data_IF_444756999768
#
_entry.id   IF_444756999768
#
_cell.length_a   1.000
_cell.length_b   1.000
_cell.length_c   1.000
_cell.angle_alpha   90.00
_cell.angle_beta   90.00
_cell.angle_gamma   90.00
#
_symmetry.space_group_name_H-M   'P 1'
#
loop_
_entity.id
_entity.type
_entity.pdbx_description
1 polymer ?
#
# COMPACT_ATOMS: atom_id res chain seq x y z
N UNK A 1 70.86 -8.56 -46.58
CA UNK A 1 69.56 -7.80 -46.85
C UNK A 1 68.20 -8.26 -46.88
N UNK A 2 67.57 -8.17 -46.18
CA UNK A 2 65.46 -8.13 -46.49
C UNK A 2 64.95 -7.28 -45.51
N UNK A 3 64.50 -6.17 -46.07
CA UNK A 3 63.95 -4.82 -45.49
C UNK A 3 62.71 -5.65 -45.62
N UNK A 4 62.49 -5.47 -44.21
CA UNK A 4 61.26 -5.71 -43.50
C UNK A 4 60.31 -3.99 -43.50
N UNK A 5 59.55 -4.23 -45.04
CA UNK A 5 58.88 -2.87 -45.07
C UNK A 5 57.93 -2.47 -43.93
N UNK A 6 58.07 -1.18 -43.59
CA UNK A 6 57.21 -0.84 -42.57
C UNK A 6 55.52 -0.16 -43.08
N UNK A 7 55.14 -1.34 -42.05
CA UNK A 7 53.51 -0.60 -42.40
C UNK A 7 53.01 0.42 -41.42
N UNK A 8 52.40 1.70 -42.48
CA UNK A 8 51.76 2.26 -41.84
C UNK A 8 50.66 2.55 -41.24
N UNK A 9 50.23 1.45 -40.17
CA UNK A 9 49.11 1.44 -40.08
C UNK A 9 48.42 1.63 -38.36
N UNK A 10 49.63 2.25 -37.84
CA UNK A 10 49.16 2.67 -36.54
C UNK A 10 48.12 4.14 -36.19
N UNK A 11 48.90 5.07 -37.26
CA UNK A 11 48.43 6.23 -37.13
C UNK A 11 46.39 6.72 -37.20
N UNK A 12 46.33 5.80 -38.30
CA UNK A 12 44.66 6.20 -38.38
C UNK A 12 43.82 5.63 -36.94
N UNK A 13 44.33 4.06 -36.76
CA UNK A 13 43.50 3.62 -35.81
C UNK A 13 43.65 4.27 -33.97
N UNK A 14 44.59 4.97 -34.23
CA UNK A 14 45.03 5.74 -32.56
C UNK A 14 44.10 6.97 -32.59
N UNK A 15 44.52 7.64 -34.31
CA UNK A 15 43.58 8.79 -34.17
C UNK A 15 41.76 8.73 -34.16
N UNK A 16 41.06 7.93 -34.93
CA UNK A 16 40.21 7.22 -34.52
C UNK A 16 39.72 6.65 -33.00
N UNK A 17 40.43 6.20 -32.37
CA UNK A 17 40.75 5.67 -31.07
C UNK A 17 40.78 7.01 -29.80
N UNK A 18 41.37 7.91 -30.61
CA UNK A 18 41.18 9.28 -29.13
C UNK A 18 39.85 10.23 -30.21
N UNK A 19 39.46 10.13 -31.24
CA UNK A 19 38.19 11.15 -31.50
C UNK A 19 37.45 10.30 -30.76
N UNK A 20 37.01 8.76 -31.26
CA UNK A 20 36.35 7.91 -29.67
C UNK A 20 36.10 8.49 -28.63
N UNK A 21 37.32 8.22 -27.85
CA UNK A 21 37.65 8.80 -26.77
C UNK A 21 36.93 9.73 -26.08
N UNK A 22 36.95 10.81 -27.12
CA UNK A 22 37.03 12.41 -26.54
C UNK A 22 35.14 12.30 -27.02
N UNK A 23 34.94 12.21 -27.86
CA UNK A 23 33.35 11.46 -28.29
C UNK A 23 32.77 11.38 -27.16
N UNK A 24 33.48 10.44 -25.96
CA UNK A 24 32.46 9.77 -25.56
C UNK A 24 32.79 10.01 -24.18
N UNK A 25 33.65 10.82 -24.04
CA UNK A 25 33.78 11.77 -22.52
C UNK A 25 32.99 13.12 -22.28
N UNK A 26 32.97 13.77 -24.00
CA UNK A 26 32.16 14.92 -24.18
C UNK A 26 30.77 14.62 -24.11
N UNK A 27 30.41 13.35 -24.19
CA UNK A 27 28.75 12.61 -24.45
C UNK A 27 28.61 12.56 -22.42
N UNK A 28 29.14 12.03 -22.07
CA UNK A 28 29.49 11.75 -20.67
C UNK A 28 29.68 12.77 -19.64
N UNK A 29 30.26 14.03 -20.02
CA UNK A 29 30.44 15.06 -19.54
C UNK A 29 28.91 16.11 -19.46
N UNK A 30 28.38 15.50 -20.79
CA UNK A 30 27.09 16.86 -21.16
C UNK A 30 25.58 15.86 -20.36
N UNK A 31 25.84 14.64 -20.46
CA UNK A 31 24.80 13.98 -19.67
C UNK A 31 25.03 14.31 -17.53
N UNK A 32 26.30 14.20 -17.35
CA UNK A 32 26.23 15.01 -16.24
C UNK A 32 25.70 16.21 -15.93
N UNK A 33 26.01 17.11 -16.92
CA UNK A 33 25.59 18.57 -16.53
C UNK A 33 23.94 18.16 -16.64
N UNK A 34 23.46 18.21 -17.35
CA UNK A 34 22.10 18.28 -17.78
C UNK A 34 21.10 17.22 -16.77
N UNK A 35 21.91 16.35 -15.69
CA UNK A 35 21.33 15.68 -14.39
C UNK A 35 20.93 16.46 -13.32
N UNK A 36 23.00 17.44 -12.96
CA UNK A 36 22.75 18.46 -12.27
C UNK A 36 22.03 19.91 -12.66
N UNK A 37 21.91 20.05 -13.61
CA UNK A 37 20.84 21.15 -14.11
C UNK A 37 19.55 20.50 -13.83
N UNK A 38 19.02 19.56 -14.18
CA UNK A 38 17.59 19.22 -13.71
C UNK A 38 16.96 18.67 -12.24
N UNK A 39 18.40 18.59 -11.85
CA UNK A 39 18.30 18.68 -10.39
C UNK A 39 18.29 20.01 -9.98
N UNK A 40 19.44 20.90 -10.07
CA UNK A 40 19.41 22.03 -9.51
C UNK A 40 17.54 23.24 -9.89
N UNK A 41 17.40 22.70 -10.98
CA UNK A 41 16.17 23.19 -11.51
C UNK A 41 15.02 22.96 -10.72
N UNK A 42 14.87 21.13 -10.11
CA UNK A 42 13.91 20.48 -9.66
C UNK A 42 14.22 21.36 -8.06
N UNK A 43 15.08 21.44 -7.91
CA UNK A 43 15.16 22.44 -6.24
C UNK A 43 14.54 23.51 -6.50
N UNK A 44 15.12 24.55 -6.99
CA UNK A 44 14.58 25.87 -7.20
C UNK A 44 13.17 25.94 -7.04
N UNK A 45 12.62 24.95 -8.00
CA UNK A 45 11.11 24.84 -8.42
C UNK A 45 10.28 24.92 -7.32
N UNK A 46 10.89 23.81 -6.43
CA UNK A 46 10.51 23.91 -5.20
C UNK A 46 10.27 24.61 -4.19
N UNK A 47 11.31 25.37 -4.07
CA UNK A 47 11.55 26.67 -3.12
C UNK A 47 10.97 27.54 -3.42
N UNK A 48 11.05 28.35 -5.08
CA UNK A 48 9.95 29.14 -4.72
C UNK A 48 8.42 29.04 -4.86
N UNK A 49 7.75 27.70 -4.23
CA UNK A 49 6.64 27.73 -3.76
C UNK A 49 6.72 27.84 -2.19
N UNK A 50 7.37 27.88 -1.52
CA UNK A 50 7.30 27.70 -0.01
C UNK A 50 8.81 28.21 0.08
N UNK A 51 8.61 29.40 1.50
CA UNK A 51 9.51 29.93 1.98
C UNK A 51 9.90 29.41 3.04
N UNK A 52 9.83 28.52 3.29
CA UNK A 52 10.63 27.63 5.31
C UNK A 52 11.37 26.35 4.56
N UNK A 53 12.10 26.34 3.12
CA UNK A 53 13.23 25.58 3.22
C UNK A 53 14.98 25.82 3.30
N UNK A 54 15.18 25.32 4.24
CA UNK A 54 16.99 25.85 4.14
C UNK A 54 17.34 24.37 3.74
N UNK A 55 18.35 25.55 2.73
CA UNK A 55 19.74 23.67 2.39
C UNK A 55 20.86 24.17 3.82
N UNK A 56 21.10 22.92 3.59
CA UNK A 56 22.63 22.96 4.11
C UNK A 56 23.68 22.42 3.09
N UNK A 57 24.96 22.51 3.03
CA UNK A 57 25.93 22.35 2.29
C UNK A 57 26.31 20.63 2.81
N UNK A 58 25.98 20.70 3.95
CA UNK A 58 26.22 18.91 4.53
C UNK A 58 25.11 18.19 3.41
N UNK A 59 24.26 18.27 3.33
CA UNK A 59 22.94 17.75 2.78
C UNK A 59 23.27 17.48 1.12
N UNK A 60 23.64 18.84 0.16
CA UNK A 60 23.43 18.99 -0.74
C UNK A 60 24.65 18.66 -1.88
N UNK A 61 26.16 18.74 -0.96
CA UNK A 61 27.24 18.02 -1.72
C UNK A 61 27.10 16.69 -1.89
N UNK A 62 27.00 16.06 -0.68
CA UNK A 62 27.23 14.68 -0.55
C UNK A 62 25.93 13.95 -1.69
N UNK A 63 24.01 14.47 -1.76
CA UNK A 63 23.95 14.27 -3.19
C UNK A 63 24.42 14.48 -4.34
N UNK A 64 25.04 16.21 -4.72
CA UNK A 64 25.31 16.34 -6.16
C UNK A 64 26.47 14.97 -6.29
N UNK A 65 27.39 14.75 -5.35
CA UNK A 65 28.55 13.56 -5.57
C UNK A 65 28.16 12.49 -5.77
N UNK A 66 26.64 12.17 -5.68
CA UNK A 66 26.29 10.71 -5.96
C UNK A 66 25.04 10.76 -7.07
N UNK A 67 24.81 11.83 -7.56
CA UNK A 67 23.58 12.10 -8.87
C UNK A 67 25.19 12.32 -9.88
N UNK A 68 26.32 12.61 -9.41
CA UNK A 68 27.77 12.81 -10.92
C UNK A 68 27.48 11.60 -10.83
N UNK A 69 27.58 10.78 -10.00
CA UNK A 69 28.51 9.02 -10.23
C UNK A 69 27.61 7.61 -10.61
N UNK A 70 26.10 8.63 -10.38
CA UNK A 70 24.84 7.50 -10.49
C UNK A 70 24.66 7.27 -11.99
N UNK A 71 24.39 6.15 -12.85
CA UNK A 71 23.96 6.78 -13.87
C UNK A 71 22.00 5.99 -14.46
N UNK A 72 21.82 6.00 -13.71
CA UNK A 72 20.43 6.59 -13.89
C UNK A 72 19.90 7.87 -13.76
N UNK A 73 19.72 8.03 -15.07
CA UNK A 73 18.63 9.41 -14.86
C UNK A 73 17.43 9.80 -14.72
N UNK A 74 16.56 8.59 -13.63
CA UNK A 74 15.34 9.20 -12.96
C UNK A 74 15.85 9.25 -12.00
N UNK A 75 17.30 8.95 -11.19
CA UNK A 75 17.07 9.04 -9.92
C UNK A 75 17.10 10.82 -9.42
N UNK A 76 17.30 11.54 -10.57
CA UNK A 76 17.63 12.38 -10.41
C UNK A 76 16.38 13.55 -9.39
N UNK A 77 15.01 12.38 -9.50
CA UNK A 77 13.57 12.56 -9.06
C UNK A 77 14.22 12.90 -7.44
N UNK A 78 14.72 11.39 -7.05
CA UNK A 78 14.32 11.28 -6.08
C UNK A 78 15.13 12.32 -5.58
N UNK A 79 16.77 12.24 -5.72
CA UNK A 79 17.64 13.10 -5.59
C UNK A 79 16.83 14.55 -4.77
N UNK A 80 16.19 15.16 -5.80
CA UNK A 80 15.38 16.49 -6.01
C UNK A 80 14.60 16.22 -4.59
N UNK A 81 13.82 15.23 -4.48
CA UNK A 81 12.97 15.13 -3.74
C UNK A 81 12.97 15.02 -2.01
N UNK A 82 14.12 14.45 -1.68
CA UNK A 82 14.56 13.65 -1.16
C UNK A 82 15.28 15.33 -0.47
N UNK A 83 16.62 16.39 -1.33
CA UNK A 83 17.17 17.19 -0.90
C UNK A 83 15.76 18.30 0.12
N UNK A 84 14.61 18.13 -0.60
CA UNK A 84 13.77 19.23 -0.71
C UNK A 84 12.93 18.64 1.09
N UNK A 85 12.73 17.61 1.02
CA UNK A 85 12.30 16.75 2.61
C UNK A 85 13.43 17.49 3.17
N UNK A 86 14.89 16.93 3.07
CA UNK A 86 15.65 17.20 4.31
C UNK A 86 16.01 18.83 4.63
N UNK A 87 15.70 20.03 3.55
CA UNK A 87 16.00 20.85 3.62
C UNK A 87 14.56 21.44 4.72
N UNK A 88 13.21 20.84 4.63
CA UNK A 88 12.10 21.37 5.26
C UNK A 88 12.33 20.28 6.85
N UNK A 89 12.90 19.38 7.18
CA UNK A 89 13.19 18.88 8.35
C UNK A 89 13.76 19.78 9.20
N UNK A 90 13.71 19.99 10.52
CA UNK A 90 14.80 20.88 11.19
C UNK A 90 15.77 19.49 11.73
N UNK A 91 17.17 20.11 12.12
CA UNK A 91 18.20 19.02 12.60
C UNK A 91 17.61 18.07 14.32
N UNK A 92 16.59 18.91 15.04
CA UNK A 92 16.38 18.57 16.17
C UNK A 92 15.43 17.00 15.83
N UNK A 93 14.92 17.09 14.80
CA UNK A 93 13.99 15.71 14.29
C UNK A 93 14.73 14.81 13.15
N UNK A 94 15.83 14.97 12.62
CA UNK A 94 16.75 14.94 11.82
C UNK A 94 18.20 15.07 11.83
N UNK A 95 19.01 14.54 12.66
CA UNK A 95 20.43 15.06 12.58
C UNK A 95 21.56 14.31 11.67
N UNK A 96 22.91 15.06 11.82
CA UNK A 96 23.47 14.91 10.14
C UNK A 96 23.44 13.47 9.47
N UNK A 97 23.90 12.07 11.08
CA UNK A 97 24.14 11.07 10.68
C UNK A 97 22.81 10.49 9.72
N UNK A 98 21.64 10.73 10.60
CA UNK A 98 20.13 9.85 9.70
C UNK A 98 20.10 10.66 8.14
N UNK A 99 20.33 11.92 7.87
CA UNK A 99 20.48 12.58 7.33
C UNK A 99 21.48 11.81 5.87
N UNK A 100 22.13 11.52 6.26
CA UNK A 100 23.68 10.91 5.35
C UNK A 100 23.32 9.58 5.42
N UNK A 101 22.94 9.08 6.12
CA UNK A 101 22.36 7.46 6.37
C UNK A 101 20.69 7.71 5.13
N UNK A 102 19.97 8.36 4.70
CA UNK A 102 19.14 8.70 3.87
C UNK A 102 19.77 8.46 2.56
N UNK A 103 20.57 9.61 2.42
CA UNK A 103 21.25 10.09 1.26
C UNK A 103 21.98 8.68 0.82
N UNK A 104 22.57 8.31 1.75
CA UNK A 104 23.52 6.53 1.18
C UNK A 104 22.28 5.90 0.66
N UNK A 105 21.16 5.62 1.39
CA UNK A 105 19.99 5.00 1.10
C UNK A 105 19.46 4.93 -0.40
N UNK A 106 18.93 6.38 -0.85
CA UNK A 106 19.04 6.48 -2.68
C UNK A 106 19.68 6.09 -3.09
N UNK A 107 21.03 6.30 -2.41
CA UNK A 107 22.21 6.08 -3.77
C UNK A 107 22.68 4.77 -3.81
N UNK A 108 22.04 3.76 -2.90
CA UNK A 108 22.42 1.84 -3.19
C UNK A 108 21.04 1.63 -3.52
N UNK A 109 19.76 2.50 -3.66
CA UNK A 109 19.20 1.64 -4.54
C UNK A 109 19.05 2.11 -6.04
N UNK A 110 18.37 0.83 -6.45
CA UNK A 110 17.96 1.86 -7.63
C UNK A 110 16.09 2.14 -8.27
N UNK A 111 16.33 3.06 -9.33
CA UNK A 111 15.32 3.46 -9.62
C UNK A 111 14.08 2.37 -9.68
N UNK A 112 13.94 0.92 -9.82
CA UNK A 112 13.23 -0.24 -10.01
C UNK A 112 13.21 -0.33 -8.40
N UNK A 113 14.36 -0.48 -7.41
CA UNK A 113 13.82 -1.14 -6.37
C UNK A 113 12.81 0.00 -5.24
N UNK A 114 13.29 1.40 -5.59
CA UNK A 114 12.44 2.77 -4.71
C UNK A 114 10.63 2.44 -5.22
N UNK A 115 10.56 2.14 -6.55
CA UNK A 115 9.52 2.04 -7.20
C UNK A 115 8.98 1.14 -6.76
N UNK A 116 9.76 0.14 -6.75
CA UNK A 116 9.03 -1.44 -5.89
C UNK A 116 8.64 -1.51 -4.54
N UNK A 117 9.53 -0.57 -3.37
CA UNK A 117 9.36 -0.53 -2.51
C UNK A 117 7.73 0.49 -2.24
N UNK A 118 7.69 2.02 -3.05
CA UNK A 118 6.71 2.87 -3.03
C UNK A 118 4.93 1.89 -3.05
N UNK A 119 5.38 1.00 -4.25
CA UNK A 119 4.41 -0.15 -4.65
C UNK A 119 3.93 -1.26 -3.60
N UNK A 120 5.64 -1.69 -2.71
CA UNK A 120 4.88 -2.35 -1.66
C UNK A 120 4.57 -1.84 -0.95
N UNK A 121 4.16 -0.48 -0.57
CA UNK A 121 3.78 0.56 0.71
C UNK A 121 2.30 0.48 0.20
N UNK A 122 2.04 0.78 -0.94
CA UNK A 122 0.61 0.96 -1.67
C UNK A 122 0.06 -0.48 -0.93
N UNK A 123 0.42 -1.69 -2.11
CA UNK A 123 -0.57 -2.82 -1.39
C UNK A 123 -0.54 -3.49 -0.18
N UNK A 124 0.27 -2.72 0.55
CA UNK A 124 0.25 -2.78 2.36
C UNK A 124 -0.92 -2.15 3.13
N UNK A 125 -1.26 -1.08 3.13
CA UNK A 125 -1.70 -0.02 3.20
C UNK A 125 -3.05 0.52 2.38
N UNK A 126 -3.34 0.26 1.45
CA UNK A 126 -4.71 0.42 0.18
C UNK A 126 -5.30 -0.65 0.00
N UNK A 127 -6.61 -0.83 -0.06
CA UNK A 127 -7.12 -1.97 -0.46
C UNK A 127 -7.13 -1.80 -2.19
N UNK A 128 -6.44 -2.80 -3.02
CA UNK A 128 -6.04 -2.75 -4.08
C UNK A 128 -6.95 -3.96 -4.82
N UNK A 129 -7.72 -3.89 -5.98
CA UNK A 129 -8.48 -4.66 -6.62
C UNK A 129 -8.12 -5.94 -7.23
N UNK A 130 -8.72 -6.96 -7.30
CA UNK A 130 -7.96 -8.19 -7.58
C UNK A 130 -7.22 -9.07 -7.13
N UNK A 131 -6.99 -8.73 -5.41
CA UNK A 131 -6.64 -8.95 -4.12
C UNK A 131 -7.97 -8.98 -3.43
N UNK A 132 -7.85 -10.33 -2.61
CA UNK A 132 -8.72 -10.47 -1.11
C UNK A 132 -8.31 -10.16 0.21
N UNK A 133 -7.41 -9.87 0.19
CA UNK A 133 -6.14 -9.50 0.92
C UNK A 133 -5.24 -8.26 0.91
N UNK A 134 -4.83 -7.92 2.12
CA UNK A 134 -3.67 -7.08 2.37
C UNK A 134 -2.46 -8.17 1.36
N UNK A 135 -2.71 -9.00 2.42
CA UNK A 135 -1.10 -10.09 2.42
C UNK A 135 -1.21 -10.85 1.18
N UNK A 136 -2.61 -11.05 0.19
CA UNK A 136 -2.65 -11.40 -1.00
C UNK A 136 -2.18 -10.06 -1.97
N UNK A 137 -2.07 -8.87 -2.08
CA UNK A 137 -1.53 -7.88 -2.40
C UNK A 137 -0.04 -7.83 -2.55
N UNK A 138 0.59 -7.97 -1.22
CA UNK A 138 1.60 -7.86 -0.98
C UNK A 138 2.49 -9.50 -1.64
N UNK A 139 2.12 -10.20 -1.69
CA UNK A 139 2.33 -11.66 -2.31
C UNK A 139 2.49 -11.57 -3.96
N UNK A 140 1.83 -10.90 -4.70
CA UNK A 140 1.26 -10.76 -5.65
C UNK A 140 2.43 -9.65 -6.57
N UNK A 141 3.11 -8.69 -5.48
CA UNK A 141 4.29 -8.30 -5.85
C UNK A 141 5.37 -8.74 -5.36
N UNK A 142 5.43 -9.35 -4.43
CA UNK A 142 6.87 -9.84 -3.97
C UNK A 142 6.97 -11.36 -4.03
N UNK A 143 6.09 -12.12 -4.78
CA UNK A 143 6.01 -13.20 -5.16
C UNK A 143 6.54 -13.39 -6.52
N UNK A 144 6.72 -12.53 -7.46
CA UNK A 144 6.74 -12.61 -8.74
C UNK A 144 7.87 -13.15 -9.13
N UNK A 145 8.41 -14.06 -10.02
CA UNK A 145 8.90 -15.02 -10.79
C UNK A 145 9.86 -14.51 -11.39
N UNK A 146 10.17 -12.50 -11.04
CA UNK A 146 11.13 -11.86 -12.03
C UNK A 146 12.57 -12.11 -11.20
N UNK A 147 13.62 -11.67 -12.04
CA UNK A 147 14.89 -11.49 -11.36
C UNK A 147 15.24 -10.20 -10.52
N UNK A 148 14.25 -9.17 -11.25
CA UNK A 148 14.40 -8.06 -10.82
C UNK A 148 13.40 -7.58 -9.66
N UNK A 149 12.40 -8.61 -9.53
CA UNK A 149 11.54 -8.35 -8.33
C UNK A 149 12.30 -9.13 -7.17
N UNK A 150 13.00 -10.22 -7.18
CA UNK A 150 13.55 -11.19 -6.51
C UNK A 150 14.65 -10.41 -6.10
N UNK A 151 15.72 -9.57 -6.55
CA UNK A 151 16.91 -8.61 -6.74
C UNK A 151 16.08 -7.66 -5.96
N UNK A 152 14.98 -6.61 -6.25
CA UNK A 152 14.42 -5.72 -5.21
C UNK A 152 14.12 -5.70 -3.74
N UNK A 153 13.18 -7.06 -3.50
CA UNK A 153 13.08 -7.46 -2.42
C UNK A 153 14.53 -7.79 -1.46
N UNK A 154 15.91 -8.73 -2.01
CA UNK A 154 16.87 -8.54 -0.94
C UNK A 154 17.60 -7.68 -1.08
N UNK A 155 17.66 -6.14 -1.73
CA UNK A 155 18.01 -5.29 -2.08
C UNK A 155 17.63 -4.50 -0.68
N UNK A 156 16.15 -4.57 -0.34
CA UNK A 156 15.63 -3.59 0.72
C UNK A 156 15.74 -4.22 1.70
N UNK A 157 15.74 -5.98 2.00
CA UNK A 157 16.16 -6.39 3.11
C UNK A 157 17.45 -5.88 3.72
N UNK A 158 18.52 -6.30 2.48
CA UNK A 158 19.97 -5.85 2.65
C UNK A 158 19.89 -3.97 3.20
N UNK A 159 19.31 -3.65 2.77
CA UNK A 159 19.06 -1.73 3.31
C UNK A 159 18.58 -1.89 4.40
N UNK A 160 18.18 -3.04 5.13
CA UNK A 160 17.10 -2.67 6.43
C UNK A 160 15.90 -2.16 6.48
N UNK A 161 15.25 -2.45 5.34
CA UNK A 161 14.01 -1.76 5.15
C UNK A 161 12.73 -2.55 4.85
N UNK A 162 13.56 -4.05 4.78
CA UNK A 162 12.65 -5.12 5.06
C UNK A 162 12.82 -6.08 6.12
N UNK A 163 11.96 -6.53 6.86
CA UNK A 163 11.97 -7.73 7.63
C UNK A 163 11.24 -9.30 7.56
N UNK A 164 11.28 -10.05 7.30
CA UNK A 164 10.60 -11.22 7.36
C UNK A 164 10.00 -11.31 8.73
N UNK A 165 8.70 -11.64 8.05
CA UNK A 165 7.58 -11.54 9.23
C UNK A 165 7.35 -13.02 9.99
N UNK A 166 7.98 -12.77 10.71
CA UNK A 166 7.71 -14.53 11.91
C UNK A 166 6.60 -14.95 12.60
N UNK A 167 5.56 -15.81 12.31
CA UNK A 167 5.23 -15.85 12.34
C UNK A 167 5.35 -17.09 14.01
N UNK A 168 4.34 -16.79 14.86
CA UNK A 168 4.03 -17.91 16.54
C UNK A 168 4.13 -19.21 15.70
N UNK A 169 4.38 -19.85 16.36
CA UNK A 169 3.76 -21.20 16.28
C UNK A 169 2.91 -22.36 15.55
N UNK A 170 1.64 -21.45 15.89
CA UNK A 170 0.65 -21.41 15.75
C UNK A 170 -0.33 -21.09 14.66
N UNK A 171 0.45 -19.79 14.02
CA UNK A 171 0.09 -18.99 13.12
C UNK A 171 -0.27 -20.14 11.96
N UNK A 172 -1.05 -19.81 11.10
CA UNK A 172 -1.21 -20.47 9.91
C UNK A 172 -0.80 -19.64 9.00
N UNK A 173 0.49 -20.15 8.51
CA UNK A 173 1.35 -19.33 7.35
C UNK A 173 0.78 -19.21 6.29
N UNK A 174 1.00 -18.14 5.27
CA UNK A 174 0.53 -17.91 3.80
C UNK A 174 1.41 -19.14 3.37
N UNK A 175 0.83 -19.11 1.72
CA UNK A 175 1.89 -19.90 0.81
C UNK A 175 2.34 -19.15 0.20
N UNK A 176 3.45 -18.25 1.22
CA UNK A 176 4.45 -17.84 0.61
C UNK A 176 5.36 -16.89 1.50
N UNK A 177 6.05 -15.87 1.77
CA UNK A 177 6.85 -14.90 2.40
C UNK A 177 6.39 -13.81 2.61
N UNK A 178 5.81 -13.05 3.78
CA UNK A 178 5.35 -11.80 3.91
C UNK A 178 6.53 -11.69 4.78
N UNK A 179 6.56 -9.55 4.34
CA UNK A 179 7.64 -9.02 4.71
C UNK A 179 6.97 -7.66 5.79
N UNK A 180 7.82 -7.47 6.91
CA UNK A 180 7.38 -6.23 8.39
C UNK A 180 8.34 -5.45 7.15
N UNK A 181 7.89 -3.94 7.58
CA UNK A 181 8.26 -2.92 6.86
C UNK A 181 8.84 -2.15 8.53
N UNK A 182 10.45 -1.62 8.18
CA UNK A 182 11.07 -0.88 9.61
C UNK A 182 10.83 0.19 9.54
N UNK A 183 11.39 1.12 10.38
CA UNK A 183 11.05 2.55 10.95
C UNK A 183 12.03 3.53 9.76
N UNK A 184 13.04 2.62 9.01
CA UNK A 184 13.86 2.84 7.97
C UNK A 184 13.19 3.12 7.14
N UNK A 185 12.26 2.50 6.26
CA UNK A 185 11.41 2.35 5.59
C UNK A 185 10.46 3.22 4.91
N UNK A 186 9.25 3.29 6.36
CA UNK A 186 8.10 4.00 6.50
C UNK A 186 8.94 5.58 6.03
N UNK A 187 10.23 5.97 6.63
CA UNK A 187 11.00 7.28 6.76
C UNK A 187 11.35 7.67 5.38
N UNK A 188 11.86 6.91 4.91
CA UNK A 188 12.64 6.78 3.35
C UNK A 188 11.40 7.17 2.43
N UNK A 189 10.44 6.25 2.75
CA UNK A 189 8.74 6.26 1.82
C UNK A 189 8.36 8.56 2.05
N UNK A 190 8.37 8.66 3.29
CA UNK A 190 7.89 9.81 3.46
C UNK A 190 8.70 11.18 2.89
N UNK A 191 10.16 10.45 3.16
CA UNK A 191 11.22 11.68 2.00
C UNK A 191 11.10 11.62 0.88
N UNK A 192 10.78 10.69 0.13
CA UNK A 192 10.54 10.46 -1.71
C UNK A 192 9.57 10.76 -1.82
N UNK A 193 8.39 10.53 -1.34
CA UNK A 193 7.58 10.54 -1.35
C UNK A 193 6.02 11.57 -0.75
N UNK A 194 5.19 12.61 -1.88
CA UNK A 194 4.16 13.49 -1.16
C UNK A 194 3.14 11.95 -0.99
N UNK A 195 2.15 12.19 0.12
CA UNK A 195 0.71 11.16 0.59
C UNK A 195 0.40 10.96 -0.80
N UNK A 196 0.30 11.99 -2.12
CA UNK A 196 -0.69 11.09 -2.85
C UNK A 196 0.57 10.35 -3.85
N UNK A 197 1.28 9.97 -3.88
CA UNK A 197 1.59 9.10 -4.88
C UNK A 197 1.75 7.41 -3.77
N UNK A 198 0.94 7.65 -2.91
CA UNK A 198 0.61 6.27 -2.25
C UNK A 198 -0.98 6.29 -3.03
N UNK A 199 -1.45 6.61 -3.89
CA UNK A 199 -2.77 6.20 -4.91
C UNK A 199 -2.21 5.43 -5.38
N UNK A 200 -3.62 4.05 -5.73
CA UNK A 200 -2.85 2.73 -6.17
C UNK A 200 -2.95 2.95 -7.92
N UNK A 201 -3.29 4.26 -8.24
CA UNK A 201 -3.71 4.41 -9.93
C UNK A 201 -1.92 5.15 -10.65
N UNK A 202 -1.35 5.67 -9.37
CA UNK A 202 0.21 5.76 -9.81
C UNK A 202 0.93 4.62 -10.37
N UNK A 203 0.50 3.40 -10.34
CA UNK A 203 1.43 2.09 -9.94
C UNK A 203 0.53 1.28 -10.96
N UNK A 204 -0.52 1.68 -11.83
CA UNK A 204 -1.33 0.74 -12.40
C UNK A 204 -1.75 0.07 -12.50
N UNK A 205 -2.39 0.26 -10.57
CA UNK A 205 -3.50 -0.10 -9.82
C UNK A 205 -4.74 0.37 -9.85
N UNK A 206 -5.37 -0.35 -9.34
CA UNK A 206 -7.07 -0.06 -8.79
C UNK A 206 -7.21 0.18 -7.35
N UNK A 207 -8.03 1.40 -6.98
CA UNK A 207 -8.30 1.02 -5.54
C UNK A 207 -9.94 0.36 -5.64
N UNK A 208 -10.39 -0.38 -5.06
CA UNK A 208 -11.86 -1.27 -4.12
C UNK A 208 -12.66 -0.24 -3.88
N UNK A 209 -13.42 -0.47 -4.45
CA UNK A 209 -15.14 0.10 -4.19
C UNK A 209 -14.98 0.08 -2.66
N UNK A 210 -14.74 1.20 -1.85
CA UNK A 210 -14.92 1.24 -0.55
C UNK A 210 -16.33 2.24 0.18
N UNK A 211 -16.60 0.94 1.40
CA UNK A 211 -18.23 0.99 2.09
C UNK A 211 -17.47 1.03 3.12
N UNK A 212 -18.59 2.20 4.35
CA UNK A 212 -18.28 1.89 5.78
C UNK A 212 -18.49 0.48 6.31
N UNK A 213 -19.50 -0.39 5.59
CA UNK A 213 -19.55 -1.82 5.79
C UNK A 213 -20.10 -2.21 4.80
N UNK A 214 -19.86 -3.58 4.75
CA UNK A 214 -20.37 -4.58 3.55
C UNK A 214 -21.20 -5.32 4.61
N UNK A 215 -22.40 -5.93 4.12
CA UNK A 215 -23.56 -6.76 4.54
C UNK A 215 -23.35 -7.67 3.37
N UNK A 216 -22.86 -9.02 4.13
CA UNK A 216 -22.52 -10.44 3.67
C UNK A 216 -24.01 -11.05 3.72
N UNK A 217 -24.56 -11.44 2.26
CA UNK A 217 -26.19 -12.65 2.23
C UNK A 217 -26.91 -11.94 2.26
N UNK A 218 -28.21 -12.22 1.33
CA UNK A 218 -29.09 -11.58 1.36
C UNK A 218 -30.32 -12.54 2.44
N UNK A 219 -30.41 -12.34 3.31
CA UNK A 219 -31.43 -13.38 4.01
C UNK A 219 -33.31 -12.56 3.79
N UNK A 220 -34.06 -13.28 3.37
CA UNK A 220 -35.67 -12.75 3.81
C UNK A 220 -35.60 -12.76 5.83
N UNK A 221 -36.36 -11.95 5.62
CA UNK A 221 -36.76 -11.42 7.35
C UNK A 221 -38.20 -11.30 7.12
N UNK A 222 -38.85 -11.69 7.83
CA UNK A 222 -40.28 -10.94 8.40
C UNK A 222 -40.44 -9.95 7.74
N UNK A 223 -41.57 -9.85 6.65
CA UNK A 223 -41.56 -8.01 6.54
C UNK A 223 -40.97 -7.53 5.83
N UNK A 224 -39.69 -8.39 5.49
CA UNK A 224 -39.04 -7.86 4.27
C UNK A 224 -37.76 -6.86 5.20
N UNK A 225 -38.08 -6.56 6.41
CA UNK A 225 -37.18 -6.00 7.23
C UNK A 225 -35.69 -5.83 6.87
N UNK A 226 -35.14 -6.97 7.01
CA UNK A 226 -33.67 -6.78 6.51
C UNK A 226 -33.21 -6.25 5.99
N UNK A 227 -33.81 -6.50 4.09
CA UNK A 227 -33.68 -5.18 3.31
C UNK A 227 -33.93 -4.05 2.89
N UNK A 228 -34.95 -3.53 3.74
CA UNK A 228 -35.90 -2.27 4.19
C UNK A 228 -35.48 -1.42 5.17
N UNK A 229 -35.68 -1.88 6.51
CA UNK A 229 -35.39 -1.42 7.35
C UNK A 229 -33.59 -1.68 7.72
N UNK A 230 -33.04 -2.34 7.69
CA UNK A 230 -31.58 -2.70 8.05
C UNK A 230 -31.43 -1.21 7.59
N UNK A 231 -31.12 -1.31 5.79
CA UNK A 231 -30.17 -0.06 5.16
C UNK A 231 -30.72 1.29 5.46
N UNK A 232 -32.34 1.43 5.40
CA UNK A 232 -32.94 2.55 6.00
C UNK A 232 -32.14 3.20 7.52
N UNK A 233 -31.93 2.50 8.30
CA UNK A 233 -31.23 2.65 9.77
C UNK A 233 -29.70 2.98 9.62
N UNK A 234 -28.68 2.17 8.67
CA UNK A 234 -27.43 2.29 7.91
C UNK A 234 -27.47 3.81 7.68
N UNK A 235 -28.48 4.19 6.73
CA UNK A 235 -28.54 5.55 6.14
C UNK A 235 -28.81 7.14 6.98
N UNK A 236 -29.54 6.15 7.57
CA UNK A 236 -29.88 7.32 8.91
C UNK A 236 -29.30 7.54 9.81
N UNK A 237 -27.90 6.48 10.30
CA UNK A 237 -26.70 6.60 11.25
C UNK A 237 -25.94 7.66 10.05
N UNK A 238 -25.59 7.82 9.22
CA UNK A 238 -25.04 8.53 8.32
C UNK A 238 -24.15 7.23 7.63
N UNK A 239 -24.60 6.04 8.01
CA UNK A 239 -23.09 5.12 7.10
C UNK A 239 -23.75 3.98 5.82
N UNK A 240 -22.59 4.03 4.96
CA UNK A 240 -22.53 3.92 3.63
C UNK A 240 -22.33 2.39 3.85
N UNK A 241 -23.22 1.70 3.23
CA UNK A 241 -23.67 0.14 3.34
C UNK A 241 -23.48 -0.55 1.96
N UNK A 242 -22.92 -1.58 1.60
CA UNK A 242 -23.21 -2.27 0.50
C UNK A 242 -23.46 -3.31 0.99
N UNK A 243 -24.60 -3.99 0.21
CA UNK A 243 -25.12 -5.37 0.25
C UNK A 243 -24.29 -6.19 -0.91
N UNK A 244 -24.09 -7.15 -0.44
CA UNK A 244 -23.02 -8.48 -1.27
C UNK A 244 -23.79 -9.83 -1.45
N UNK A 245 -23.65 -10.52 -2.04
CA UNK A 245 -24.04 -12.08 -2.10
C UNK A 245 -23.09 -12.42 -1.11
N UNK A 246 -23.43 -13.67 -0.77
CA UNK A 246 -22.39 -14.84 0.11
C UNK A 246 -21.13 -15.93 -0.63
N UNK A 247 -20.72 -14.65 -2.08
CA UNK A 247 -19.77 -15.62 -2.96
C UNK A 247 -18.76 -14.87 -2.18
N UNK A 248 -17.03 -15.21 -2.48
CA UNK A 248 -16.03 -14.76 -2.35
C UNK A 248 -15.64 -13.28 -3.27
N UNK A 249 -16.60 -13.66 -4.27
CA UNK A 249 -15.98 -12.73 -5.35
C UNK A 249 -15.91 -11.17 -4.90
N UNK A 250 -16.60 -10.82 -3.93
CA UNK A 250 -17.13 -9.16 -3.54
C UNK A 250 -15.41 -8.88 -2.97
N UNK A 251 -14.66 -10.14 -2.44
CA UNK A 251 -13.13 -9.78 -1.68
C UNK A 251 -12.32 -8.80 -2.49
N UNK A 252 -12.07 -9.40 -3.83
CA UNK A 252 -11.64 -8.77 -4.74
C UNK A 252 -12.18 -7.26 -5.48
N UNK A 253 -13.16 -6.88 -5.42
CA UNK A 253 -14.16 -5.56 -5.83
C UNK A 253 -13.79 -4.67 -4.93
N UNK A 254 -14.25 -4.86 -3.62
CA UNK A 254 -15.32 -4.57 -2.29
C UNK A 254 -14.40 -4.62 -1.25
N UNK A 255 -14.34 -3.44 -0.51
CA UNK A 255 -13.87 -2.99 1.02
C UNK A 255 -14.31 -2.20 2.10
N UNK A 256 -14.85 -3.14 3.20
CA UNK A 256 -14.99 -1.92 4.20
C UNK A 256 -13.87 -2.79 5.30
N UNK A 257 -14.17 -1.48 6.47
CA UNK A 257 -13.39 -2.32 7.63
C UNK A 257 -14.13 -2.66 8.99
N UNK A 258 -15.43 -3.08 8.21
CA UNK A 258 -16.11 -3.63 9.41
C UNK A 258 -17.58 -4.69 8.23
N UNK A 259 -17.45 -5.91 8.43
CA UNK A 259 -18.52 -6.62 7.28
C UNK A 259 -19.40 -7.23 8.72
N UNK A 260 -20.98 -6.99 8.14
CA UNK A 260 -22.27 -8.05 8.97
C UNK A 260 -21.95 -9.21 8.17
N UNK A 261 -21.81 -10.40 8.93
CA UNK A 261 -22.14 -11.90 8.06
C UNK A 261 -23.08 -12.02 8.51
N UNK A 262 -23.86 -13.19 7.85
CA UNK A 262 -25.39 -14.00 8.09
C UNK A 262 -24.71 -14.87 8.19
N UNK A 263 -24.93 -16.25 9.64
CA UNK A 263 -24.69 -17.64 9.33
C UNK A 263 -26.05 -18.00 9.68
N UNK A 264 -25.94 -19.52 9.55
CA UNK A 264 -27.18 -20.19 9.97
C UNK A 264 -26.37 -21.26 11.16
N UNK A 265 -27.26 -21.74 12.38
CA UNK A 265 -26.79 -21.99 13.24
C UNK A 265 -27.61 -23.01 13.84
N UNK A 266 -27.25 -24.58 13.95
CA UNK A 266 -28.24 -25.68 14.11
C UNK A 266 -28.51 -26.65 13.14
N UNK A 267 -29.23 -27.73 13.84
CA UNK A 267 -30.33 -28.67 12.61
C UNK A 267 -31.47 -28.33 12.80
N UNK A 268 -32.02 -29.26 11.99
CA UNK A 268 -33.74 -29.25 11.60
C UNK A 268 -34.75 -28.02 12.45
N UNK A 269 -35.71 -27.78 13.49
CA UNK A 269 -36.20 -26.95 14.03
C UNK A 269 -35.51 -25.61 14.93
N UNK A 270 -34.18 -25.86 15.22
CA UNK A 270 -33.36 -25.28 16.34
C UNK A 270 -32.54 -24.66 15.48
N UNK A 271 -32.98 -24.58 14.23
CA UNK A 271 -31.70 -23.60 13.13
C UNK A 271 -32.29 -22.13 13.89
N UNK A 272 -30.96 -21.03 13.88
CA UNK A 272 -31.08 -20.01 14.31
C UNK A 272 -30.42 -19.60 13.35
N UNK A 273 -30.42 -18.28 12.75
CA UNK A 273 -29.69 -16.74 12.33
C UNK A 273 -29.41 -16.25 12.96
N UNK A 274 -27.44 -16.18 13.02
CA UNK A 274 -26.86 -15.46 13.58
C UNK A 274 -26.46 -14.39 12.79
N UNK A 275 -26.20 -13.19 13.09
CA UNK A 275 -25.63 -12.05 12.83
C UNK A 275 -24.34 -11.69 13.80
N UNK A 276 -23.23 -11.88 12.99
CA UNK A 276 -21.47 -11.20 13.30
C UNK A 276 -21.31 -10.24 12.84
N UNK A 277 -20.67 -8.79 13.36
CA UNK A 277 -20.15 -8.35 13.15
C UNK A 277 -18.64 -8.15 13.02
N UNK A 278 -17.73 -8.26 12.02
CA UNK A 278 -16.09 -8.71 12.49
C UNK A 278 -15.64 -7.63 11.64
N UNK A 279 -14.22 -7.39 11.58
CA UNK A 279 -13.22 -6.37 11.04
C UNK A 279 -13.02 -7.47 9.72
N UNK A 280 -13.18 -8.33 9.75
CA UNK A 280 -12.26 -9.44 8.78
C UNK A 280 -13.33 -9.64 7.86
N UNK A 281 -13.37 -9.97 6.52
CA UNK A 281 -13.80 -10.40 5.54
C UNK A 281 -14.27 -11.67 5.07
N UNK A 282 -13.60 -13.12 6.26
CA UNK A 282 -13.67 -14.16 6.34
C UNK A 282 -15.20 -14.49 7.52
N UNK A 283 -15.56 -15.08 7.76
CA UNK A 283 -16.62 -15.71 8.27
C UNK A 283 -16.48 -16.00 9.97
N UNK A 284 -16.70 -15.92 11.14
CA UNK A 284 -15.91 -16.22 12.00
C UNK A 284 -15.96 -17.41 12.38
N UNK A 285 -16.86 -18.09 12.03
CA UNK A 285 -16.99 -19.99 12.17
C UNK A 285 -15.34 -20.50 11.79
N UNK A 286 -14.64 -19.79 10.79
CA UNK A 286 -13.53 -19.68 10.11
C UNK A 286 -12.44 -19.15 10.83
N UNK A 287 -12.25 -17.96 11.14
CA UNK A 287 -11.52 -17.27 11.69
C UNK A 287 -12.21 -17.03 13.52
N UNK A 288 -10.50 -16.70 13.87
CA UNK A 288 -10.71 -16.56 15.48
C UNK A 288 -11.02 -15.17 15.50
N UNK A 289 -11.99 -14.23 14.77
CA UNK A 289 -12.52 -13.00 14.75
C UNK A 289 -13.07 -12.27 16.00
N UNK A 290 -12.83 -11.49 16.65
CA UNK A 290 -13.54 -10.88 17.28
C UNK A 290 -15.13 -10.32 17.26
N UNK A 291 -15.77 -11.21 17.44
CA UNK A 291 -17.13 -11.37 17.00
C UNK A 291 -17.93 -9.49 18.19
N UNK A 292 -17.53 -8.34 17.72
CA UNK A 292 -18.25 -7.04 18.28
C UNK A 292 -19.74 -7.46 18.65
N UNK A 293 -20.67 -8.78 18.28
CA UNK A 293 -22.63 -8.64 18.26
C UNK A 293 -22.81 -9.81 18.24
N UNK A 294 -23.09 -10.60 19.40
CA UNK A 294 -24.12 -11.54 19.28
C UNK A 294 -25.81 -11.25 18.80
N UNK A 295 -26.21 -11.41 17.37
CA UNK A 295 -27.83 -11.70 17.84
C UNK A 295 -28.30 -12.63 16.35
N UNK A 296 -28.92 -12.98 17.43
CA UNK A 296 -29.61 -14.44 17.09
C UNK A 296 -31.25 -14.04 16.86
N UNK A 297 -31.66 -15.09 15.94
CA UNK A 297 -32.93 -14.81 15.29
C UNK A 297 -33.31 -16.70 14.90
N UNK A 298 -34.73 -16.34 15.46
CA UNK A 298 -35.16 -18.56 15.41
C UNK A 298 -35.60 -18.88 14.47
N UNK A 299 -35.71 -19.56 13.70
CA UNK A 299 -36.59 -19.90 12.11
C UNK A 299 -37.44 -19.36 11.80
N UNK A 300 -38.60 -19.23 13.37
CA UNK A 300 -39.87 -18.52 12.54
C UNK A 300 -39.87 -16.60 11.74
N UNK A 301 -38.96 -16.45 12.29
CA UNK A 301 -38.41 -15.09 11.87
C UNK A 301 -37.98 -14.67 10.51
N UNK A 302 -37.46 -15.98 9.62
CA UNK A 302 -36.66 -15.76 8.64
C UNK A 302 -37.74 -16.63 7.62
N UNK A 303 -37.90 -17.50 7.86
CA UNK A 303 -38.51 -18.27 6.66
C UNK A 303 -40.02 -17.78 6.67
N UNK A 304 -40.62 -17.08 7.21
CA UNK A 304 -42.00 -16.51 6.80
C UNK A 304 -42.19 -14.98 6.06
N UNK A 305 -43.15 -14.66 5.11
CA UNK A 305 -43.14 -12.99 4.23
C UNK A 305 -43.51 -12.45 5.12
N UNK A 306 -44.62 -12.51 6.49
CA UNK A 306 -44.96 -11.54 7.15
C UNK A 306 -44.61 -12.46 8.87
N UNK A 307 -44.70 -11.15 9.34
CA UNK A 307 -44.88 -11.20 10.75
C UNK A 307 -46.10 -11.87 11.21
N UNK A 308 -46.09 -12.85 12.51
CA UNK A 308 -47.39 -13.44 12.94
C UNK A 308 -47.72 -12.46 13.78
N UNK A 309 -47.11 -11.53 14.85
CA UNK A 309 -47.87 -10.46 15.38
C UNK A 309 -46.69 -9.18 15.28
N UNK A 310 -46.96 -8.24 15.78
CA UNK A 310 -46.12 -6.22 15.79
C UNK A 310 -45.43 -6.64 17.10
N UNK A 311 -45.36 -7.54 18.08
CA UNK A 311 -44.37 -7.57 18.84
C UNK A 311 -42.57 -8.61 18.02
N UNK A 312 -42.93 -9.34 17.05
CA UNK A 312 -41.45 -9.64 16.37
C UNK A 312 -41.39 -8.92 15.40
N UNK A 313 -42.01 -7.87 14.65
CA UNK A 313 -41.41 -7.14 14.18
C UNK A 313 -41.09 -5.71 14.99
N UNK A 314 -41.33 -5.88 16.18
CA UNK A 314 -40.93 -4.41 16.81
C UNK A 314 -39.39 -5.40 17.50
N UNK A 315 -39.61 -6.26 17.76
CA UNK A 315 -38.00 -7.25 18.69
C UNK A 315 -36.73 -7.06 17.03
N UNK A 316 -37.52 -7.39 15.98
CA UNK A 316 -36.20 -7.48 14.54
C UNK A 316 -35.79 -5.80 14.99
N UNK A 317 -36.60 -4.91 14.65
CA UNK A 317 -36.25 -3.36 14.45
C UNK A 317 -34.96 -3.08 15.39
N UNK A 318 -35.68 -3.50 17.11
CA UNK A 318 -34.98 -3.33 17.97
C UNK A 318 -33.81 -3.59 17.89
N UNK A 319 -33.51 -4.94 17.45
CA UNK A 319 -32.23 -5.96 17.39
C UNK A 319 -31.33 -5.19 16.34
N UNK A 320 -31.74 -4.52 15.31
CA UNK A 320 -31.05 -3.98 13.97
C UNK A 320 -30.77 -2.62 14.73
N UNK A 321 -31.19 -1.88 15.57
CA UNK A 321 -31.27 -0.70 16.22
C UNK A 321 -29.65 -1.13 16.85
N UNK A 322 -29.39 -2.05 18.00
CA UNK A 322 -28.45 -2.63 17.83
C UNK A 322 -27.21 -2.92 17.12
N UNK A 323 -27.41 -3.47 15.97
CA UNK A 323 -26.68 -3.45 15.07
C UNK A 323 -26.05 -2.02 14.78
N UNK A 324 -26.80 -1.63 14.57
CA UNK A 324 -26.17 0.10 13.67
C UNK A 324 -25.34 0.74 15.27
N UNK A 325 -25.71 0.55 15.98
CA UNK A 325 -25.18 1.11 17.36
C UNK A 325 -23.70 0.21 17.30
N UNK A 326 -23.90 -0.61 17.45
CA UNK A 326 -22.32 -1.48 17.35
C UNK A 326 -21.72 -1.23 16.42
N UNK A 327 -21.81 -1.19 15.32
CA UNK A 327 -21.55 -0.42 13.91
C UNK A 327 -20.86 1.00 14.43
N UNK A 328 -21.11 1.62 14.84
CA UNK A 328 -21.09 2.91 15.08
C UNK A 328 -20.14 2.97 16.01
N UNK A 329 -20.01 2.05 17.36
CA UNK A 329 -18.87 1.81 18.22
C UNK A 329 -18.11 1.70 17.97
N UNK A 330 -18.18 0.47 16.76
CA UNK A 330 -16.32 -0.42 16.67
C UNK A 330 -16.03 1.41 15.91
N UNK A 331 -17.04 1.72 14.76
CA UNK A 331 -16.12 3.01 13.60
C UNK A 331 -15.43 3.89 14.06
N UNK A 332 -15.93 4.63 15.49
CA UNK A 332 -15.61 5.54 16.27
C UNK A 332 -14.00 5.33 17.12
N UNK A 333 -14.33 3.39 17.31
CA UNK A 333 -12.87 2.91 17.80
C UNK A 333 -11.92 3.14 16.54
N UNK A 334 -12.16 2.75 15.62
CA UNK A 334 -11.02 2.66 14.15
C UNK A 334 -10.65 4.23 14.17
N UNK A 335 -11.25 5.04 13.91
CA UNK A 335 -11.38 6.42 13.87
C UNK A 335 -9.99 6.87 14.96
N UNK A 336 -10.49 6.37 16.47
CA UNK A 336 -9.60 7.15 17.19
C UNK A 336 -8.13 6.17 17.49
N UNK A 337 -8.41 5.02 16.78
CA UNK A 337 -6.62 4.35 16.75
C UNK A 337 -5.99 4.74 15.53
N UNK A 338 -6.45 4.81 14.38
CA UNK A 338 -5.66 5.22 12.81
C UNK A 338 -5.39 7.01 12.78
#
# INVERSE_FOLDING_TARGET
MLAVKGIPVVGPVIDAAKELSQGLIDRENRERQRRLQDYVLGVVRDEQYNDTVEFREEDVIPVIRKLAADDETAKTEYYTRLTVSLGRTPLSVMPDDLRYHFIRLVSSLTCYQIAFARELKIRKTVPVRGTASFEEAELALTGLDSGMAMQAVRALQNAGLLKEKTYLPREQKPEGILYETTSDFTTLMGLLFHPSDFEPETVDLQRKEISDIIIVGKIGFIDNLYVTYLPAALKKAGLNAKFVESNDKHFTTDWAPLYLQTGIEGEGYDRRIKLYLTRESLPPWKSKADNYLSCSFETRTYVRDKSSSKKEADYFREQMDRVVTSIQTQFNKIKSSS
#
